data_IF_475452115237
#
_entry.id   IF_475452115237
#
_cell.length_a   1.000
_cell.length_b   1.000
_cell.length_c   1.000
_cell.angle_alpha   90.00
_cell.angle_beta   90.00
_cell.angle_gamma   90.00
#
_symmetry.space_group_name_H-M   'P 1'
#
loop_
_entity.id
_entity.type
_entity.pdbx_description
1 polymer ?
#
# COMPACT_ATOMS: atom_id res chain seq x y z
N UNK A 1 12.35 -2.94 -7.41
CA UNK A 1 10.79 -3.57 -6.64
C UNK A 1 10.87 -3.02 -4.71
N UNK A 2 11.68 -3.14 -4.54
CA UNK A 2 11.73 -2.78 -3.02
C UNK A 2 11.61 -1.31 -2.89
N UNK A 3 12.11 0.18 -3.73
CA UNK A 3 12.84 1.27 -3.33
C UNK A 3 10.97 1.83 -4.23
N UNK A 4 10.59 0.96 -5.33
CA UNK A 4 9.40 1.57 -6.00
C UNK A 4 8.34 1.34 -5.00
N UNK A 5 8.27 0.28 -4.08
CA UNK A 5 7.07 -0.23 -3.41
C UNK A 5 6.97 0.49 -1.96
N UNK A 6 8.30 1.38 -1.51
CA UNK A 6 8.98 2.33 -0.39
C UNK A 6 8.07 3.42 -0.92
N UNK A 7 8.12 4.15 -1.68
CA UNK A 7 8.24 5.48 -2.73
C UNK A 7 5.80 5.20 -2.91
N UNK A 8 5.81 4.28 -3.31
CA UNK A 8 4.15 4.24 -3.13
C UNK A 8 3.82 4.37 -1.52
N UNK A 9 3.97 3.81 -0.99
CA UNK A 9 3.59 3.76 0.54
C UNK A 9 4.01 5.42 0.98
N UNK A 10 5.03 5.96 0.42
CA UNK A 10 5.19 7.35 1.27
C UNK A 10 3.94 8.46 0.18
N UNK A 11 3.92 7.94 -0.87
CA UNK A 11 2.62 8.60 -1.67
C UNK A 11 1.27 8.29 -1.50
N UNK A 12 0.83 7.12 -0.77
CA UNK A 12 -0.10 6.66 0.08
C UNK A 12 -0.22 7.60 1.61
N UNK A 13 0.38 7.41 2.20
CA UNK A 13 0.56 8.00 3.34
C UNK A 13 0.07 9.76 2.94
N UNK A 14 0.84 10.22 2.24
CA UNK A 14 0.53 11.40 2.08
C UNK A 14 -0.73 11.75 1.37
N UNK A 15 -1.50 11.12 0.45
CA UNK A 15 -3.16 11.17 0.26
C UNK A 15 -3.32 11.03 1.84
N UNK A 16 -3.78 10.12 2.41
CA UNK A 16 -4.08 9.35 3.08
C UNK A 16 -3.78 10.81 4.53
N UNK A 17 -2.90 11.52 4.34
CA UNK A 17 -2.69 12.87 5.55
C UNK A 17 -3.46 13.75 5.17
N UNK A 18 -3.62 14.20 3.33
CA UNK A 18 -4.41 15.40 2.60
C UNK A 18 -6.00 15.03 2.88
N UNK A 19 -6.54 13.63 3.19
CA UNK A 19 -8.05 13.46 2.87
C UNK A 19 -8.54 13.32 1.51
N UNK A 20 -7.37 13.27 0.74
CA UNK A 20 -8.07 12.87 -0.80
C UNK A 20 -8.44 11.28 -0.82
N UNK A 21 -9.46 11.11 -0.68
CA UNK A 21 -9.97 9.82 -0.71
C UNK A 21 -10.14 9.21 -1.85
N UNK A 22 -9.85 10.00 -3.34
CA UNK A 22 -9.75 9.62 -4.64
C UNK A 22 -8.90 8.71 -4.81
N UNK A 23 -7.74 9.54 -4.94
CA UNK A 23 -6.29 9.62 -4.80
C UNK A 23 -5.62 8.33 -3.85
N UNK A 24 -6.11 8.27 -2.49
CA UNK A 24 -5.55 7.36 -1.60
C UNK A 24 -6.11 5.71 -1.55
N UNK A 25 -7.57 6.02 -2.77
CA UNK A 25 -8.24 4.38 -3.36
C UNK A 25 -7.71 4.33 -4.74
N UNK A 26 -6.98 4.66 -5.31
CA UNK A 26 -6.47 4.51 -6.52
C UNK A 26 -4.95 3.86 -5.91
N UNK A 27 -4.49 4.90 -5.35
CA UNK A 27 -2.85 4.35 -4.96
C UNK A 27 -2.82 2.87 -4.31
N UNK A 28 -3.84 3.13 -3.34
CA UNK A 28 -4.43 1.47 -2.64
C UNK A 28 -4.43 0.27 -3.43
N UNK A 29 -5.23 0.43 -4.85
CA UNK A 29 -5.26 -0.64 -5.46
C UNK A 29 -3.64 -1.04 -6.18
N UNK A 30 -3.62 0.15 -6.58
CA UNK A 30 -1.68 -0.04 -6.83
C UNK A 30 -0.73 -0.56 -6.11
N UNK A 31 -1.08 -0.35 -4.49
CA UNK A 31 -0.15 -0.77 -3.49
C UNK A 31 -0.36 -2.13 -3.66
N UNK A 32 -1.42 -2.51 -3.53
CA UNK A 32 -1.67 -3.98 -3.48
C UNK A 32 -1.21 -5.56 -4.72
N UNK A 33 -1.31 -4.77 -5.69
CA UNK A 33 -0.82 -5.38 -6.94
C UNK A 33 1.05 -5.32 -6.79
N UNK A 34 1.47 -4.60 -6.68
CA UNK A 34 3.25 -4.31 -6.04
C UNK A 34 3.43 -4.93 -4.70
N UNK A 35 2.47 -5.18 -3.82
CA UNK A 35 2.58 -5.86 -2.59
C UNK A 35 2.92 -7.50 -2.98
N UNK A 36 2.04 -7.89 -3.81
CA UNK A 36 1.91 -9.06 -4.02
C UNK A 36 3.04 -9.79 -5.33
N UNK A 37 3.06 -8.78 -6.23
CA UNK A 37 4.38 -8.89 -7.11
C UNK A 37 6.14 -9.25 -6.56
N UNK A 38 5.99 -8.37 -5.32
CA UNK A 38 6.83 -8.29 -4.15
C UNK A 38 7.14 -9.36 -3.42
N UNK A 39 5.78 -10.19 -2.84
CA UNK A 39 5.99 -11.65 -2.15
C UNK A 39 5.97 -12.38 -3.12
N UNK A 40 5.56 -12.60 -4.08
CA UNK A 40 5.83 -13.60 -5.61
C UNK A 40 7.48 -13.32 -6.06
N UNK A 41 8.01 -12.27 -5.84
CA UNK A 41 9.58 -12.19 -5.96
C UNK A 41 10.50 -12.33 -5.11
N UNK A 42 10.08 -12.88 -3.61
CA UNK A 42 10.49 -13.51 -2.44
C UNK A 42 11.43 -12.16 -1.87
N UNK A 43 11.02 -10.90 -2.42
CA UNK A 43 11.25 -9.32 -2.02
C UNK A 43 10.93 -9.62 -0.42
N UNK A 44 9.33 -9.88 -0.04
CA UNK A 44 8.77 -9.53 1.16
C UNK A 44 8.32 -10.73 1.39
N UNK A 45 8.59 -11.52 2.62
CA UNK A 45 7.69 -12.44 3.18
C UNK A 45 6.12 -12.51 2.79
N UNK A 46 5.59 -13.74 2.93
CA UNK A 46 4.24 -13.45 2.39
C UNK A 46 3.08 -12.86 3.58
N UNK A 47 4.00 -13.14 5.13
CA UNK A 47 3.51 -12.59 5.97
C UNK A 47 3.36 -10.95 6.35
N UNK A 48 4.79 -10.74 5.73
CA UNK A 48 4.51 -9.11 5.25
C UNK A 48 3.91 -8.51 4.43
N UNK A 49 3.67 -9.39 3.33
CA UNK A 49 2.46 -8.70 2.38
C UNK A 49 1.42 -8.86 2.96
N UNK A 50 0.74 -9.60 3.78
CA UNK A 50 -0.33 -9.80 4.34
C UNK A 50 -0.17 -8.45 5.53
N UNK A 51 0.29 -8.13 6.33
CA UNK A 51 0.60 -7.39 7.26
C UNK A 51 0.24 -5.83 6.62
N UNK A 52 1.03 -5.93 5.36
CA UNK A 52 1.04 -4.60 4.92
C UNK A 52 -0.51 -4.57 4.47
N UNK A 53 -0.86 -5.27 3.43
CA UNK A 53 -2.42 -4.70 3.21
C UNK A 53 -3.13 -4.95 4.15
N UNK A 54 -3.68 -5.56 5.53
CA UNK A 54 -4.15 -5.02 6.32
C UNK A 54 -3.77 -3.73 6.55
N UNK A 55 -3.22 -3.01 6.48
CA UNK A 55 -2.18 -1.75 7.17
C UNK A 55 -3.05 -1.01 6.28
N UNK A 56 -2.92 -1.01 5.07
CA UNK A 56 -3.72 0.08 3.52
C UNK A 56 -5.49 -0.24 3.97
N UNK A 57 -5.85 -1.27 4.04
CA UNK A 57 -7.18 -1.17 4.41
C UNK A 57 -7.51 -0.35 5.67
N UNK A 58 -6.78 -0.45 6.50
CA UNK A 58 -7.30 0.34 8.11
C UNK A 58 -7.24 1.18 7.62
N UNK A 59 -6.20 1.82 6.93
CA UNK A 59 -5.89 3.77 6.54
C UNK A 59 -6.88 4.28 5.78
N UNK A 60 -7.29 3.60 4.61
CA UNK A 60 -8.62 3.56 4.10
C UNK A 60 -9.75 3.59 4.27
N UNK A 61 -9.72 2.41 5.51
CA UNK A 61 -11.08 2.57 6.44
C UNK A 61 -11.11 3.35 7.40
N UNK A 62 -10.44 4.40 7.86
CA UNK A 62 -9.93 5.66 8.31
C UNK A 62 -10.54 6.64 7.98
N UNK A 63 -10.09 6.71 6.88
CA UNK A 63 -10.70 7.96 6.15
C UNK A 63 -12.59 7.46 5.40
N UNK A 64 -13.03 7.02 6.05
CA UNK A 64 -14.52 6.37 5.89
C UNK A 64 -14.96 8.13 6.12
#
# INVERSE_FOLDING_TARGET
VKSSLKTLFRKFDASVQEGDRDTALQLSTQLASQIDKAASKGVIHKNAAARRKSLVARHLGKLS
#
